data_IF_378766841626
#
_entry.id   IF_378766841626
#
_cell.length_a   1.000
_cell.length_b   1.000
_cell.length_c   1.000
_cell.angle_alpha   90.00
_cell.angle_beta   90.00
_cell.angle_gamma   90.00
#
_symmetry.space_group_name_H-M   'P 1'
#
loop_
_entity.id
_entity.type
_entity.pdbx_description
1 polymer ?
#
# COMPACT_ATOMS: atom_id res chain seq x y z
N UNK A 1 -1.82 74.28 -8.46
CA UNK A 1 -0.75 74.19 -7.31
C UNK A 1 -1.77 73.08 -6.44
N UNK A 2 -0.53 71.77 -6.00
CA UNK A 2 -0.68 71.42 -4.87
C UNK A 2 -1.77 70.84 -4.17
N UNK A 3 -1.94 69.36 -4.53
CA UNK A 3 -1.19 68.57 -3.08
C UNK A 3 -2.38 68.26 -2.24
N UNK A 4 -2.70 66.99 -1.67
CA UNK A 4 -1.86 66.45 -0.74
C UNK A 4 -3.51 64.85 -0.27
N UNK A 5 -2.91 63.97 -0.93
CA UNK A 5 -2.46 62.79 -0.17
C UNK A 5 -3.64 61.78 1.07
N UNK A 6 -3.67 60.59 0.96
CA UNK A 6 -3.95 59.55 1.97
C UNK A 6 -4.53 58.55 0.99
N UNK A 7 -3.94 57.50 0.40
CA UNK A 7 -2.88 56.34 1.79
C UNK A 7 -3.87 55.63 2.41
N UNK A 8 -4.43 54.22 1.30
CA UNK A 8 -5.11 52.81 2.21
C UNK A 8 -5.18 52.11 1.80
N UNK A 9 -4.44 50.90 0.74
CA UNK A 9 -4.52 49.49 1.41
C UNK A 9 -5.14 48.86 1.87
N UNK A 10 -5.68 47.89 1.01
CA UNK A 10 -6.38 46.51 0.88
C UNK A 10 -6.12 45.84 -0.02
N UNK A 11 -5.23 44.86 -0.14
CA UNK A 11 -5.69 43.39 -0.25
C UNK A 11 -6.58 42.95 -0.97
N UNK A 12 -6.58 42.25 -1.81
CA UNK A 12 -6.88 40.52 -2.31
C UNK A 12 -6.25 39.59 -3.06
N UNK A 13 -5.55 38.88 -2.01
CA UNK A 13 -4.38 38.05 -2.41
C UNK A 13 -5.72 36.56 -2.57
N UNK A 14 -6.11 36.21 -3.57
CA UNK A 14 -6.51 34.98 -4.09
C UNK A 14 -5.60 34.42 -4.93
N UNK A 15 -4.69 34.06 -4.68
CA UNK A 15 -3.46 33.31 -5.63
C UNK A 15 -4.41 31.91 -4.57
N UNK A 16 -4.71 31.11 -5.66
CA UNK A 16 -5.07 29.85 -5.03
C UNK A 16 -4.52 28.89 -3.73
N UNK A 17 -4.75 28.81 -2.85
CA UNK A 17 -4.90 27.82 -1.54
C UNK A 17 -4.46 26.24 -2.40
N UNK A 18 -2.98 26.16 -2.65
CA UNK A 18 -2.79 24.88 -2.99
C UNK A 18 -3.09 24.29 -1.79
N UNK A 19 -4.08 23.46 -1.48
CA UNK A 19 -4.47 22.97 -0.16
C UNK A 19 -3.37 22.14 -0.55
N UNK A 20 -2.51 21.94 0.38
CA UNK A 20 -1.72 21.12 1.15
C UNK A 20 -2.60 19.66 1.68
N UNK A 21 -2.62 18.78 0.64
CA UNK A 21 -3.54 17.63 0.72
C UNK A 21 -2.50 17.16 1.76
N UNK A 22 -3.39 17.30 3.15
CA UNK A 22 -2.69 16.77 4.47
C UNK A 22 -2.02 15.08 3.59
N UNK A 23 -1.14 14.93 3.38
CA UNK A 23 -0.33 13.24 3.49
C UNK A 23 -0.67 12.86 5.26
N UNK A 24 -1.70 12.60 5.92
CA UNK A 24 -1.83 12.55 6.59
C UNK A 24 -1.27 11.00 6.48
N UNK A 25 -0.04 11.16 6.83
CA UNK A 25 1.29 10.19 6.53
C UNK A 25 0.72 8.80 7.57
N UNK A 26 0.45 7.73 6.87
CA UNK A 26 -0.18 6.87 7.44
C UNK A 26 1.02 6.08 8.30
N UNK A 27 0.80 5.66 9.58
CA UNK A 27 1.68 5.67 10.32
C UNK A 27 1.21 4.21 10.62
N UNK A 28 1.81 3.11 10.49
CA UNK A 28 1.78 1.71 10.58
C UNK A 28 3.00 1.68 11.82
N UNK A 29 3.12 1.34 12.97
CA UNK A 29 3.75 1.28 14.17
C UNK A 29 3.63 -0.49 13.74
N UNK A 30 4.73 -0.86 12.89
CA UNK A 30 5.31 -2.04 13.19
C UNK A 30 6.49 -2.00 14.16
N UNK A 31 6.00 -2.59 14.79
CA UNK A 31 7.28 -3.07 16.35
C UNK A 31 8.50 -4.23 14.77
N UNK A 32 9.18 -3.75 14.94
CA UNK A 32 10.77 -4.83 14.34
C UNK A 32 11.42 -5.36 15.50
N UNK A 33 10.47 -6.79 15.47
CA UNK A 33 11.16 -7.30 16.21
C UNK A 33 11.06 -8.55 15.39
N UNK A 34 12.74 -9.18 15.73
CA UNK A 34 13.50 -10.16 14.78
C UNK A 34 12.77 -11.18 14.72
N UNK A 35 12.12 -11.52 13.29
CA UNK A 35 11.44 -12.91 13.07
C UNK A 35 12.51 -14.25 12.81
N UNK A 36 12.43 -15.00 13.59
CA UNK A 36 13.48 -16.18 13.71
C UNK A 36 12.87 -17.25 12.91
N UNK A 37 11.80 -17.21 11.99
CA UNK A 37 10.60 -18.17 11.10
C UNK A 37 10.96 -18.07 9.82
N UNK A 38 11.89 -17.57 9.39
CA UNK A 38 12.35 -17.52 7.88
C UNK A 38 11.51 -16.81 6.69
N UNK A 39 10.99 -16.35 7.25
CA UNK A 39 10.01 -15.37 5.48
C UNK A 39 11.14 -15.24 4.19
N UNK A 40 10.34 -14.96 3.83
CA UNK A 40 11.52 -15.26 2.05
C UNK A 40 10.96 -13.54 1.61
N UNK A 41 11.99 -12.70 1.35
CA UNK A 41 12.17 -11.44 1.10
C UNK A 41 13.32 -11.36 0.34
N UNK A 42 13.33 -10.91 -0.94
CA UNK A 42 14.25 -10.60 -2.36
C UNK A 42 13.82 -8.94 -3.19
N UNK A 43 14.47 -8.02 -3.05
CA UNK A 43 14.14 -6.83 -3.75
C UNK A 43 15.14 -6.64 -4.85
N UNK A 44 15.13 -7.00 -6.04
CA UNK A 44 16.41 -6.80 -7.44
C UNK A 44 15.48 -5.54 -8.16
N UNK A 45 16.03 -4.77 -8.84
CA UNK A 45 15.70 -4.50 -9.61
C UNK A 45 13.86 -4.03 -9.95
N UNK A 46 13.54 -3.51 -8.74
CA UNK A 46 12.07 -3.38 -9.05
C UNK A 46 11.27 -4.41 -8.94
N UNK A 47 12.05 -6.04 -8.74
CA UNK A 47 11.16 -6.86 -8.75
C UNK A 47 11.04 -7.64 -7.34
N UNK A 48 10.13 -7.33 -6.50
CA UNK A 48 9.65 -8.03 -4.99
C UNK A 48 9.31 -9.56 -5.19
N UNK A 49 9.95 -10.44 -4.41
CA UNK A 49 10.03 -11.69 -4.34
C UNK A 49 9.32 -11.32 -2.69
N UNK A 50 8.34 -11.85 -2.12
CA UNK A 50 7.72 -11.76 -0.83
C UNK A 50 7.60 -13.18 -0.86
N UNK A 51 7.59 -14.13 0.39
CA UNK A 51 7.16 -15.66 0.38
C UNK A 51 7.23 -16.30 -0.51
N UNK A 52 7.86 -15.86 -2.01
CA UNK A 52 7.41 -16.88 -2.99
C UNK A 52 6.94 -16.73 -3.62
N UNK A 53 6.37 -15.20 -3.80
CA UNK A 53 4.96 -14.51 -5.09
C UNK A 53 6.17 -13.53 -5.59
N UNK A 54 6.25 -13.24 -6.88
CA UNK A 54 6.38 -12.00 -7.61
C UNK A 54 5.86 -10.82 -8.16
N UNK A 55 6.54 -9.48 -7.78
CA UNK A 55 5.70 -8.61 -7.83
C UNK A 55 6.56 -7.91 -8.63
N UNK A 56 5.94 -6.63 -9.25
CA UNK A 56 6.39 -5.89 -10.28
C UNK A 56 6.42 -4.44 -9.56
N UNK A 57 7.43 -3.70 -8.50
CA UNK A 57 7.18 -2.42 -8.16
C UNK A 57 6.98 -1.04 -9.28
N UNK A 58 6.59 -0.71 -9.16
CA UNK A 58 6.70 0.31 -10.29
C UNK A 58 7.60 1.43 -9.92
N UNK A 59 8.06 2.11 -11.04
CA UNK A 59 9.06 2.86 -11.52
C UNK A 59 9.03 3.97 -10.26
N UNK A 60 10.02 4.62 -9.79
CA UNK A 60 10.07 5.68 -8.86
C UNK A 60 9.72 5.10 -7.10
N UNK A 61 8.76 3.97 -7.11
CA UNK A 61 8.76 3.48 -5.59
C UNK A 61 9.87 3.38 -5.09
N UNK A 62 10.06 3.54 -3.89
CA UNK A 62 11.08 3.08 -3.23
C UNK A 62 10.87 2.87 -1.72
N UNK A 63 11.52 1.29 -1.42
CA UNK A 63 10.93 0.92 -0.53
C UNK A 63 11.32 1.34 1.30
N UNK A 64 10.45 1.03 2.13
CA UNK A 64 10.74 1.24 3.46
C UNK A 64 10.80 0.30 4.50
N UNK A 65 11.86 0.14 4.58
CA UNK A 65 12.69 -1.28 5.33
C UNK A 65 12.02 -1.05 7.28
N UNK A 66 11.58 0.10 6.99
CA UNK A 66 11.21 -0.10 8.65
C UNK A 66 9.88 -0.28 8.83
N UNK A 67 8.99 -0.06 7.98
CA UNK A 67 7.71 -1.26 7.36
C UNK A 67 7.67 -2.49 7.36
N UNK A 68 8.87 -3.26 6.79
CA UNK A 68 8.53 -4.42 6.78
C UNK A 68 8.24 -5.47 8.15
N UNK A 69 7.88 -6.38 6.95
CA UNK A 69 7.40 -7.50 8.16
C UNK A 69 7.31 -8.89 7.60
N UNK A 70 8.13 -9.49 8.83
CA UNK A 70 8.04 -11.28 7.31
C UNK A 70 7.60 -12.09 8.37
N UNK A 71 6.46 -12.89 8.17
CA UNK A 71 6.20 -14.79 8.75
C UNK A 71 5.63 -14.03 9.91
N UNK A 72 5.10 -12.57 10.32
CA UNK A 72 4.48 -11.85 11.70
C UNK A 72 3.05 -12.58 12.07
N UNK A 73 3.01 -13.33 13.63
CA UNK A 73 2.05 -14.09 13.42
C UNK A 73 0.67 -12.95 13.70
N UNK A 74 -0.24 -13.32 13.40
CA UNK A 74 -1.82 -12.77 13.68
C UNK A 74 -3.11 -13.48 13.00
N UNK A 75 -3.94 -12.86 13.49
CA UNK A 75 -5.27 -13.72 13.61
C UNK A 75 -6.33 -12.97 12.55
N UNK A 76 -5.77 -12.02 11.88
CA UNK A 76 -6.44 -12.29 10.60
C UNK A 76 -7.28 -13.16 9.77
N UNK A 77 -8.15 -12.98 9.38
CA UNK A 77 -9.14 -13.76 8.86
C UNK A 77 -9.50 -15.37 9.89
N UNK A 78 -9.77 -14.31 11.40
CA UNK A 78 -10.68 -15.28 12.31
C UNK A 78 -9.56 -16.88 12.23
N UNK A 79 -8.48 -16.49 11.84
CA UNK A 79 -7.51 -17.66 12.07
C UNK A 79 -6.03 -17.66 12.12
N UNK A 80 -5.31 -18.26 13.51
CA UNK A 80 -4.14 -18.44 13.34
C UNK A 80 -3.30 -18.24 12.02
N UNK A 81 -3.00 -17.11 11.78
CA UNK A 81 -1.85 -16.96 10.75
C UNK A 81 -0.48 -15.88 10.49
N UNK A 82 0.15 -16.51 9.49
CA UNK A 82 1.21 -15.39 9.46
C UNK A 82 0.96 -14.53 8.58
N UNK A 83 1.45 -13.15 8.80
CA UNK A 83 1.69 -11.83 7.56
C UNK A 83 3.06 -11.69 6.69
N UNK A 84 3.35 -11.42 5.90
CA UNK A 84 4.44 -10.78 5.64
C UNK A 84 4.12 -9.30 4.53
N UNK A 85 4.75 -8.19 4.89
CA UNK A 85 4.40 -7.33 4.28
C UNK A 85 5.39 -6.11 4.04
N UNK A 86 5.53 -5.23 3.28
CA UNK A 86 6.59 -4.19 2.72
C UNK A 86 5.55 -3.05 2.19
N UNK A 87 6.22 -2.09 2.44
CA UNK A 87 5.32 -0.77 1.90
C UNK A 87 6.74 -0.20 1.08
N UNK A 88 6.16 0.63 0.20
CA UNK A 88 7.06 1.62 -1.11
C UNK A 88 6.21 3.19 -1.32
N UNK A 89 7.19 3.48 -0.92
CA UNK A 89 7.06 5.35 -1.16
C UNK A 89 7.32 5.39 -2.46
N UNK A 90 6.17 6.19 -3.33
CA UNK A 90 6.61 7.46 -4.34
C UNK A 90 6.21 8.74 -3.90
N UNK A 91 7.17 9.78 -3.34
CA UNK A 91 6.82 11.29 -2.85
C UNK A 91 5.52 11.24 -2.02
N UNK A 92 4.30 11.54 -2.32
CA UNK A 92 3.20 11.56 -1.49
C UNK A 92 1.93 10.25 -1.98
N UNK A 93 2.61 9.35 -2.39
CA UNK A 93 1.48 7.96 -2.59
C UNK A 93 2.86 7.12 -2.12
N UNK A 94 1.57 5.94 -1.67
CA UNK A 94 2.35 4.44 -1.43
C UNK A 94 1.37 3.39 -1.63
N UNK A 95 2.32 2.14 -1.26
CA UNK A 95 1.94 1.07 -1.92
C UNK A 95 2.47 0.13 -0.64
N UNK A 96 1.44 -0.68 0.01
CA UNK A 96 1.43 -1.58 0.61
C UNK A 96 1.06 -3.05 0.46
N UNK A 97 1.97 -3.78 0.61
CA UNK A 97 1.76 -5.15 -0.47
C UNK A 97 2.00 -6.35 0.87
N UNK A 98 0.85 -7.05 1.56
CA UNK A 98 0.66 -7.99 2.49
C UNK A 98 0.61 -9.40 1.29
N UNK A 99 0.68 -10.61 2.45
CA UNK A 99 1.11 -11.93 2.15
C UNK A 99 0.43 -12.68 3.51
N UNK A 100 -0.59 -12.98 3.09
CA UNK A 100 -0.87 -14.20 4.57
C UNK A 100 -0.87 -14.95 4.03
N UNK A 101 -0.24 -16.18 4.96
CA UNK A 101 -0.09 -17.50 4.98
C UNK A 101 -0.59 -18.37 6.38
N UNK A 102 -1.29 -19.83 6.46
CA UNK A 102 -2.17 -19.95 7.09
C UNK A 102 -1.13 -20.54 7.96
N UNK A 103 -1.25 -21.16 9.10
CA UNK A 103 -0.67 -21.77 10.35
C UNK A 103 -0.92 -23.36 9.93
N UNK A 104 -2.32 -23.61 9.23
CA UNK A 104 -2.77 -25.21 8.78
C UNK A 104 -3.05 -25.44 7.87
N UNK A 105 -1.89 -24.58 7.09
CA UNK A 105 -1.76 -25.48 5.60
C UNK A 105 -2.43 -24.18 4.39
N UNK A 106 -3.11 -23.83 3.75
CA UNK A 106 -3.36 -23.18 2.67
C UNK A 106 -4.76 -22.86 2.81
N UNK A 107 -4.78 -21.13 2.62
CA UNK A 107 -6.38 -20.42 2.16
C UNK A 107 -7.24 -21.47 0.92
N UNK A 108 -8.10 -21.95 1.19
CA UNK A 108 -8.84 -22.75 0.01
C UNK A 108 -9.78 -21.40 -1.23
N UNK A 109 -10.27 -20.47 -0.10
CA UNK A 109 -10.69 -19.10 -0.50
C UNK A 109 -11.07 -17.79 0.03
N UNK A 110 -11.38 -17.26 -1.00
CA UNK A 110 -11.78 -15.49 -0.36
C UNK A 110 -12.53 -15.33 -0.67
N UNK A 111 -13.18 -14.42 0.32
CA UNK A 111 -14.77 -13.27 -0.25
C UNK A 111 -14.62 -12.71 -0.18
N UNK A 112 -15.20 -11.48 -0.94
CA UNK A 112 -14.87 -10.05 -0.72
C UNK A 112 -15.68 -9.51 -2.04
N UNK A 113 -16.32 -8.17 -1.99
CA UNK A 113 -17.39 -7.54 -2.47
C UNK A 113 -16.57 -6.99 -3.81
N UNK A 114 -17.42 -7.12 -5.27
CA UNK A 114 -16.48 -6.44 -6.55
C UNK A 114 -15.68 -6.96 -6.87
N UNK A 115 -15.68 -8.92 -7.26
CA UNK A 115 -14.63 -9.46 -8.07
C UNK A 115 -14.50 -8.84 -9.37
N UNK A 116 -13.52 -9.32 -9.59
CA UNK A 116 -12.37 -8.29 -10.36
C UNK A 116 -11.33 -9.23 -10.80
N UNK A 117 -10.75 -9.00 -12.21
CA UNK A 117 -9.65 -10.13 -12.92
C UNK A 117 -8.40 -8.99 -12.45
N UNK A 118 -7.48 -9.06 -12.10
CA UNK A 118 -6.16 -8.33 -12.50
C UNK A 118 -5.38 -9.72 -13.24
N UNK A 119 -4.86 -9.10 -15.06
CA UNK A 119 -3.93 -10.39 -15.62
C UNK A 119 -4.40 -11.75 -15.02
N UNK A 120 -3.46 -12.69 -14.62
CA UNK A 120 -3.75 -13.94 -14.22
C UNK A 120 -4.41 -14.16 -13.00
N UNK A 121 -4.68 -13.10 -12.10
CA UNK A 121 -5.23 -13.11 -10.80
C UNK A 121 -6.99 -12.81 -10.62
N UNK A 122 -7.36 -13.68 -10.39
CA UNK A 122 -8.95 -13.76 -9.91
C UNK A 122 -9.24 -13.40 -8.42
N UNK A 123 -9.65 -11.73 -8.17
CA UNK A 123 -9.74 -11.61 -6.48
C UNK A 123 -11.03 -10.32 -6.44
N UNK A 124 -10.91 -9.57 -6.10
CA UNK A 124 -11.74 -8.37 -5.58
C UNK A 124 -11.30 -7.44 -5.07
N UNK A 125 -11.96 -6.32 -5.50
CA UNK A 125 -11.54 -5.15 -5.89
C UNK A 125 -12.80 -4.08 -4.37
N UNK A 126 -12.26 -3.32 -3.18
CA UNK A 126 -12.56 -2.81 -2.36
C UNK A 126 -11.83 -1.53 -2.41
N UNK A 127 -12.48 -0.27 -2.34
CA UNK A 127 -12.55 1.20 -2.77
C UNK A 127 -12.82 1.44 -0.61
N UNK A 128 -11.27 1.70 -0.34
CA UNK A 128 -11.97 2.53 1.08
C UNK A 128 -10.94 3.86 1.19
N UNK A 129 -11.51 4.96 1.77
CA UNK A 129 -11.19 5.86 2.38
C UNK A 129 -10.18 6.59 1.34
N UNK A 130 -10.47 6.53 0.02
CA UNK A 130 -9.59 6.91 -1.06
C UNK A 130 -9.03 6.18 -1.28
N UNK A 131 -8.47 4.76 -1.35
CA UNK A 131 -7.82 3.95 -1.72
C UNK A 131 -8.34 3.04 -2.38
N UNK A 132 -7.95 2.05 -3.06
CA UNK A 132 -7.89 0.93 -3.78
C UNK A 132 -7.16 -0.24 -2.86
N UNK A 133 -8.23 -1.66 -2.76
CA UNK A 133 -7.42 -2.76 -2.05
C UNK A 133 -7.59 -3.85 -3.21
N UNK A 134 -6.90 -4.59 -3.65
CA UNK A 134 -7.30 -6.11 -4.45
C UNK A 134 -6.53 -7.33 -3.52
N UNK A 135 -7.57 -7.65 -3.53
CA UNK A 135 -7.28 -9.16 -2.50
C UNK A 135 -7.27 -10.25 -3.23
N UNK A 136 -6.13 -11.44 -3.20
CA UNK A 136 -6.84 -12.47 -4.30
C UNK A 136 -6.00 -13.83 -3.73
N UNK A 137 -6.21 -14.83 -4.24
CA UNK A 137 -6.05 -16.14 -3.61
C UNK A 137 -4.42 -16.76 -4.71
N UNK A 138 -3.60 -16.73 -4.41
CA UNK A 138 -2.33 -17.61 -5.29
C UNK A 138 -1.37 -18.48 -4.01
N UNK A 139 -1.80 -19.97 -4.81
CA UNK A 139 -1.03 -20.83 -4.40
C UNK A 139 -1.34 -21.38 -2.69
N UNK A 140 -2.68 -20.72 -1.99
CA UNK A 140 -3.18 -21.03 -1.18
C UNK A 140 -2.40 -20.36 -0.09
N UNK A 141 -2.05 -18.87 -0.52
CA UNK A 141 -1.63 -17.44 0.29
C UNK A 141 -2.67 -16.40 -0.33
N UNK A 142 -3.43 -15.69 0.60
CA UNK A 142 -4.28 -14.40 0.48
C UNK A 142 -3.06 -13.49 0.45
N UNK A 143 -2.92 -12.44 -0.87
CA UNK A 143 -2.43 -11.22 -1.48
C UNK A 143 -3.03 -10.10 -1.28
N UNK A 144 -2.99 -9.11 -0.27
CA UNK A 144 -3.56 -8.22 -0.51
C UNK A 144 -2.45 -7.13 -0.53
N UNK A 145 -3.02 -6.10 -1.88
CA UNK A 145 -2.24 -5.14 -2.53
C UNK A 145 -3.13 -4.16 -2.04
N UNK A 146 -2.56 -2.85 -0.91
CA UNK A 146 -3.82 -1.50 -1.07
C UNK A 146 -2.36 -0.49 -1.71
N UNK A 147 -2.92 0.50 -2.44
CA UNK A 147 -2.73 1.37 -3.57
C UNK A 147 -3.65 2.81 -3.31
N UNK A 148 -2.66 3.46 -4.13
CA UNK A 148 -3.92 5.04 -4.35
C UNK A 148 -5.21 4.54 -5.40
N UNK A 149 -4.77 3.76 -6.50
CA UNK A 149 -5.47 3.64 -7.74
C UNK A 149 -5.12 2.17 -8.45
N UNK A 150 -5.95 1.60 -9.16
CA UNK A 150 -6.85 0.43 -9.75
C UNK A 150 -5.31 -0.35 -10.51
N UNK A 151 -4.73 1.21 -11.81
CA UNK A 151 -3.68 1.11 -12.16
C UNK A 151 -2.30 0.78 -11.65
N UNK A 152 -1.95 1.54 -10.19
CA UNK A 152 -0.70 0.89 -9.57
C UNK A 152 -1.16 -0.41 -9.67
N UNK A 153 -2.37 -0.91 -8.82
CA UNK A 153 -2.45 -2.29 -8.58
C UNK A 153 -2.11 -3.02 -9.83
N UNK A 154 -2.76 -2.67 -11.30
CA UNK A 154 -2.01 -3.55 -12.41
C UNK A 154 -0.86 -3.53 -12.55
N UNK A 155 -0.19 -2.94 -12.67
CA UNK A 155 1.23 -2.78 -12.77
C UNK A 155 2.30 -2.90 -11.90
N UNK A 156 1.85 -3.39 -10.59
CA UNK A 156 2.55 -4.25 -9.70
C UNK A 156 2.56 -6.05 -9.95
N UNK A 157 1.23 -6.45 -9.80
CA UNK A 157 0.78 -7.90 -11.03
C UNK A 157 1.01 -8.22 -11.74
N UNK A 158 0.98 -7.28 -13.10
CA UNK A 158 1.79 -7.75 -14.04
C UNK A 158 0.53 -8.28 -15.37
#
# INVERSE_FOLDING_TARGET
>A
MKKIMIVLIALIAIGISIGAVSAEGFSFSFGSESNTDGGQFSLENNKLNLQGVDFKIPEGFKENETGRVLAKDTNAFGEDCKVSATEFYNNDTNVLIKIFISNDGKFDNISGDNPLKIGKYDGFLTEKDGRTIFDCLVDGKIIEIDAADQDTIKSILG
#
